data_IF_551750852460
#
_entry.id   IF_551750852460
#
_cell.length_a   1.000
_cell.length_b   1.000
_cell.length_c   1.000
_cell.angle_alpha   90.00
_cell.angle_beta   90.00
_cell.angle_gamma   90.00
#
_symmetry.space_group_name_H-M   'P 1'
#
loop_
_entity.id
_entity.type
_entity.pdbx_description
1 polymer ?
#
# COMPACT_ATOMS: atom_id res chain seq x y z
N UNK A 1 42.04 6.08 2.94
CA UNK A 1 41.01 6.35 1.97
C UNK A 1 40.17 4.90 0.66
N UNK A 2 40.67 3.75 1.15
CA UNK A 2 39.74 2.95 0.60
C UNK A 2 38.70 2.11 1.53
N UNK A 3 38.79 2.01 2.83
CA UNK A 3 38.08 1.58 3.71
C UNK A 3 36.97 2.66 3.81
N UNK A 4 36.93 3.93 3.87
CA UNK A 4 35.87 4.74 4.00
C UNK A 4 35.09 4.86 2.64
N UNK A 5 35.57 4.26 1.60
CA UNK A 5 34.65 4.20 0.20
C UNK A 5 33.90 3.01 -0.03
N UNK A 6 34.25 2.29 1.04
CA UNK A 6 33.77 0.87 1.24
C UNK A 6 32.22 0.39 2.07
N UNK A 7 32.75 1.68 3.40
CA UNK A 7 31.43 2.15 3.97
C UNK A 7 30.63 3.00 3.14
N UNK A 8 30.84 3.89 2.11
CA UNK A 8 29.28 4.55 1.65
C UNK A 8 28.92 3.79 0.77
N UNK A 9 29.42 2.94 -0.21
CA UNK A 9 28.94 1.64 -0.99
C UNK A 9 27.84 1.05 -0.14
N UNK A 10 28.28 0.56 1.05
CA UNK A 10 27.43 0.04 1.77
C UNK A 10 26.11 0.51 2.18
N UNK A 11 26.52 2.03 2.38
CA UNK A 11 25.18 2.99 3.13
C UNK A 11 24.11 3.47 1.84
N UNK A 12 24.37 3.08 0.13
CA UNK A 12 24.00 2.89 -0.96
C UNK A 12 23.09 1.22 -0.94
N UNK A 13 23.19 0.75 -0.55
CA UNK A 13 21.54 -0.54 -0.60
C UNK A 13 20.32 0.53 -0.21
N UNK A 14 19.55 0.41 -1.65
CA UNK A 14 18.31 0.91 -1.24
C UNK A 14 17.54 -0.71 -0.62
N UNK A 15 17.37 -0.24 0.41
CA UNK A 15 16.46 -1.06 1.50
C UNK A 15 14.99 -1.02 0.83
N UNK A 16 14.65 -2.20 0.20
CA UNK A 16 13.39 -2.41 -0.29
C UNK A 16 12.52 -3.52 0.27
N UNK A 17 11.56 -3.29 1.33
CA UNK A 17 10.29 -4.19 2.07
C UNK A 17 9.34 -4.96 1.37
N UNK A 18 8.58 -5.77 1.64
CA UNK A 18 7.18 -6.30 1.57
C UNK A 18 6.69 -5.65 2.44
N UNK A 19 5.21 -4.61 2.25
CA UNK A 19 4.17 -4.40 3.27
C UNK A 19 2.91 -5.05 2.52
N UNK A 20 1.74 -4.82 3.49
CA UNK A 20 0.53 -5.11 3.20
C UNK A 20 -0.36 -3.74 3.55
N UNK A 21 -1.81 -3.90 2.96
CA UNK A 21 -2.23 -2.52 3.59
C UNK A 21 -2.87 -2.92 5.28
N UNK A 22 -3.16 -2.11 5.64
CA UNK A 22 -2.95 -2.08 7.11
C UNK A 22 -4.21 -3.05 7.67
N UNK A 23 -4.36 -3.59 8.39
CA UNK A 23 -5.53 -4.62 9.25
C UNK A 23 -6.44 -3.72 9.70
N UNK A 24 -7.90 -3.22 9.41
CA UNK A 24 -8.71 -2.52 10.15
C UNK A 24 -8.91 -2.57 11.65
N UNK A 25 -8.22 -4.19 11.98
CA UNK A 25 -8.64 -4.52 13.20
C UNK A 25 -7.34 -4.60 14.23
N UNK A 26 -6.67 -4.12 13.49
CA UNK A 26 -5.13 -3.85 14.34
C UNK A 26 -4.75 -2.69 14.33
N UNK A 27 -5.29 -2.17 13.85
CA UNK A 27 -4.31 -0.40 13.17
C UNK A 27 -5.11 0.66 13.58
N UNK A 28 -4.61 1.81 13.40
CA UNK A 28 -5.30 3.02 13.94
C UNK A 28 -6.78 3.38 13.15
N UNK A 29 -7.32 2.23 12.34
CA UNK A 29 -8.22 2.13 11.42
C UNK A 29 -9.23 2.26 11.83
N UNK A 30 -9.49 1.00 13.24
CA UNK A 30 -10.27 1.30 14.03
C UNK A 30 -11.37 2.11 15.16
N UNK A 31 -10.37 3.40 14.96
CA UNK A 31 -11.05 4.33 15.19
C UNK A 31 -10.89 5.28 14.29
N UNK A 32 -10.99 5.06 12.81
CA UNK A 32 -11.35 5.44 11.88
C UNK A 32 -9.83 6.85 11.20
N UNK A 33 -8.70 6.38 11.68
CA UNK A 33 -7.53 7.36 11.47
C UNK A 33 -6.54 6.50 10.29
N UNK A 34 -5.91 6.95 9.60
CA UNK A 34 -5.11 6.01 8.87
C UNK A 34 -3.94 6.43 9.73
N UNK A 35 -2.89 4.96 9.92
CA UNK A 35 -2.04 4.86 10.28
C UNK A 35 -0.97 5.22 9.91
N UNK A 36 0.26 5.94 10.22
CA UNK A 36 1.24 6.38 9.65
C UNK A 36 1.86 5.28 9.07
N UNK A 37 2.89 5.42 8.20
CA UNK A 37 2.55 6.78 6.69
C UNK A 37 1.42 6.99 5.75
N UNK A 38 0.32 5.95 5.98
CA UNK A 38 -0.60 5.89 5.10
C UNK A 38 -1.78 7.35 5.11
N UNK A 39 -2.17 7.61 4.60
CA UNK A 39 -3.06 9.45 4.29
C UNK A 39 -4.50 8.87 4.33
N UNK A 40 -5.26 9.91 4.53
CA UNK A 40 -6.76 9.46 3.72
C UNK A 40 -6.65 10.12 2.41
N UNK A 41 -7.32 9.30 1.86
CA UNK A 41 -7.44 9.56 0.27
C UNK A 41 -8.91 10.38 -0.02
N UNK A 42 -8.02 11.33 -0.57
CA UNK A 42 -8.76 12.26 -0.56
C UNK A 42 -10.07 12.57 -1.74
N UNK A 43 -10.12 11.52 -2.81
CA UNK A 43 -10.84 10.55 -3.65
C UNK A 43 -12.12 9.33 -3.10
N UNK A 44 -11.89 9.28 -1.33
CA UNK A 44 -12.92 8.29 -1.59
C UNK A 44 -13.95 8.65 -0.97
N UNK A 45 -15.08 8.15 -1.47
CA UNK A 45 -16.19 8.40 -1.61
C UNK A 45 -17.00 8.39 -0.27
N UNK A 46 -15.79 7.80 0.99
CA UNK A 46 -16.46 7.80 2.39
C UNK A 46 -15.38 7.95 3.03
N UNK A 47 -15.34 9.05 4.23
CA UNK A 47 -13.88 9.15 5.31
C UNK A 47 -13.76 7.79 5.63
N UNK A 48 -12.51 7.24 6.14
CA UNK A 48 -12.62 6.27 7.17
C UNK A 48 -13.18 6.23 8.60
N UNK A 49 -13.73 5.47 8.91
CA UNK A 49 -14.68 5.42 9.73
C UNK A 49 -14.39 3.98 10.71
N UNK A 50 -14.14 3.68 11.77
CA UNK A 50 -13.28 3.02 12.87
C UNK A 50 -15.17 2.09 12.96
N UNK A 51 -15.23 1.02 12.76
CA UNK A 51 -16.02 0.25 12.97
C UNK A 51 -15.68 -1.43 13.04
N UNK A 52 -16.46 -1.81 13.92
CA UNK A 52 -15.70 -3.70 14.00
C UNK A 52 -16.44 -4.42 13.00
N UNK A 53 -15.42 -5.18 12.73
CA UNK A 53 -16.06 -6.31 10.81
C UNK A 53 -15.75 -5.20 10.33
N UNK A 54 -15.27 -3.86 9.92
CA UNK A 54 -14.48 -3.42 8.84
C UNK A 54 -14.11 -4.13 8.00
N UNK A 55 -13.86 -4.75 6.23
CA UNK A 55 -13.41 -5.24 5.90
C UNK A 55 -12.55 -4.94 4.68
N UNK A 56 -11.21 -5.77 4.05
CA UNK A 56 -10.39 -5.33 3.43
C UNK A 56 -11.23 -5.58 2.46
N UNK A 57 -11.13 -4.61 0.76
CA UNK A 57 -11.81 -5.25 0.05
C UNK A 57 -10.62 -5.16 -1.32
N UNK A 58 -9.78 -4.38 -1.44
CA UNK A 58 -8.44 -4.53 -2.51
C UNK A 58 -7.41 -3.49 -2.14
N UNK A 59 -6.27 -3.68 -2.74
CA UNK A 59 -5.23 -3.30 -2.65
C UNK A 59 -5.41 -2.41 -4.28
N UNK A 60 -5.00 -1.06 -5.00
CA UNK A 60 -4.16 -0.52 -5.86
C UNK A 60 -3.29 -0.05 -6.02
N UNK A 61 -2.03 -0.72 -6.97
CA UNK A 61 -0.84 0.10 -7.21
C UNK A 61 -1.26 1.34 -8.01
N UNK A 62 -0.77 2.47 -7.52
CA UNK A 62 -1.16 3.74 -8.74
C UNK A 62 0.08 3.76 -9.38
N UNK A 63 -0.21 3.83 -11.45
CA UNK A 63 0.60 3.94 -12.44
C UNK A 63 0.79 5.30 -12.79
N UNK A 64 1.85 5.85 -12.87
CA UNK A 64 2.20 7.35 -13.71
C UNK A 64 3.25 7.02 -14.29
N UNK A 65 3.83 6.36 -15.34
CA UNK A 65 4.78 6.03 -15.84
C UNK A 65 5.78 5.28 -14.92
N UNK A 66 5.98 4.82 -13.60
CA UNK A 66 6.30 3.88 -12.61
C UNK A 66 5.07 3.73 -11.56
N UNK A 67 5.23 3.07 -10.40
CA UNK A 67 4.34 2.49 -9.43
C UNK A 67 4.46 4.09 -8.44
N UNK A 68 3.70 4.86 -8.19
CA UNK A 68 3.70 5.78 -7.47
C UNK A 68 3.09 6.14 -5.92
N UNK A 69 2.61 4.93 -5.76
CA UNK A 69 1.89 4.38 -4.37
C UNK A 69 0.73 3.56 -4.30
N UNK A 70 0.63 2.96 -3.33
CA UNK A 70 -0.94 2.24 -2.99
C UNK A 70 -2.32 3.09 -2.37
N UNK A 71 -3.64 2.47 -2.61
CA UNK A 71 -4.43 2.76 -2.51
C UNK A 71 -5.10 1.66 -1.91
N UNK A 72 -5.55 1.57 -0.34
CA UNK A 72 -6.42 0.59 0.03
C UNK A 72 -7.80 0.73 0.26
N UNK A 73 -8.94 -0.27 0.04
CA UNK A 73 -10.27 0.41 0.12
C UNK A 73 -10.47 -1.07 1.06
N UNK A 74 -11.63 -0.36 2.09
CA UNK A 74 -12.09 -1.17 3.31
C UNK A 74 -13.39 -1.00 2.93
N UNK A 75 -14.26 -1.75 3.35
CA UNK A 75 -15.69 -1.71 3.46
C UNK A 75 -16.13 -1.99 5.04
N UNK A 76 -17.55 -1.08 5.22
CA UNK A 76 -18.13 -1.32 6.32
C UNK A 76 -19.82 -0.86 6.31
N UNK A 77 -20.21 -0.51 7.15
CA UNK A 77 -21.64 -0.27 7.14
C UNK A 77 -22.22 1.24 6.42
N UNK A 78 -21.17 2.07 6.44
CA UNK A 78 -21.72 3.04 5.33
C UNK A 78 -20.94 3.17 4.00
N UNK A 79 -20.81 1.69 3.62
CA UNK A 79 -19.69 1.50 2.34
C UNK A 79 -18.69 1.63 2.09
N UNK A 80 -17.61 1.49 0.98
CA UNK A 80 -16.38 2.09 0.68
C UNK A 80 -15.98 3.12 0.82
N UNK A 81 -14.76 2.80 1.99
CA UNK A 81 -13.47 4.16 1.53
C UNK A 81 -12.62 3.62 1.31
N UNK A 82 -11.38 4.47 1.02
CA UNK A 82 -9.84 4.00 0.91
C UNK A 82 -8.99 4.76 1.66
N UNK A 83 -7.80 4.59 1.99
CA UNK A 83 -6.28 5.14 2.05
C UNK A 83 -5.75 4.99 1.48
N UNK A 84 -4.65 5.80 1.07
CA UNK A 84 -3.50 6.32 0.21
C UNK A 84 -2.39 6.10 0.72
N UNK A 85 -1.14 5.42 0.27
CA UNK A 85 0.27 5.74 0.61
C UNK A 85 1.08 5.95 -0.66
N UNK A 86 1.75 7.81 -0.66
CA UNK A 86 2.30 7.74 -1.75
C UNK A 86 3.98 7.08 -1.67
N UNK A 87 4.45 6.42 -2.51
CA UNK A 87 5.81 6.29 -2.32
C UNK A 87 6.04 5.10 -3.67
N UNK A 88 7.17 4.76 -3.73
CA UNK A 88 7.59 3.98 -4.79
C UNK A 88 7.45 2.40 -4.83
N UNK A 89 6.52 2.16 -5.56
CA UNK A 89 6.28 0.32 -5.91
C UNK A 89 6.97 -0.11 -6.58
N UNK A 90 7.42 -1.03 -6.17
CA UNK A 90 8.02 -2.37 -7.51
C UNK A 90 6.52 -2.72 -7.97
N UNK A 91 6.32 -2.30 -9.62
CA UNK A 91 5.64 -3.32 -10.28
C UNK A 91 5.45 -4.25 -10.43
N UNK A 92 4.20 -5.19 -10.20
CA UNK A 92 3.66 -6.68 -10.04
C UNK A 92 4.51 -7.26 -11.63
N UNK A 93 4.98 -7.91 -11.77
CA UNK A 93 5.19 -8.94 -13.12
C UNK A 93 3.72 -9.24 -13.57
N UNK A 94 3.53 -8.94 -14.85
CA UNK A 94 1.89 -9.18 -15.46
C UNK A 94 1.42 -10.79 -14.78
N UNK A 95 2.44 -11.55 -14.94
CA UNK A 95 1.98 -13.03 -14.17
C UNK A 95 1.88 -13.26 -12.89
N UNK A 96 1.62 -12.08 -12.43
CA UNK A 96 1.36 -12.25 -10.89
C UNK A 96 -0.06 -12.82 -9.99
N UNK A 97 0.06 -13.83 -9.81
CA UNK A 97 -1.62 -14.22 -9.48
C UNK A 97 -2.44 -13.54 -8.96
N UNK A 98 -1.82 -12.76 -8.12
CA UNK A 98 -2.56 -11.74 -6.88
C UNK A 98 -2.73 -10.25 -7.68
N UNK A 99 -2.01 -10.09 -8.23
CA UNK A 99 -2.26 -8.54 -9.05
C UNK A 99 -2.69 -8.67 -10.63
N UNK A 100 -3.81 -7.97 -11.13
CA UNK A 100 -4.03 -7.62 -11.79
C UNK A 100 -3.68 -6.54 -12.51
N UNK A 101 -3.07 -6.82 -14.06
CA UNK A 101 -2.77 -5.40 -14.41
C UNK A 101 -4.24 -5.12 -15.25
N UNK A 102 -4.63 -3.41 -14.74
CA UNK A 102 -5.82 -2.50 -15.20
C UNK A 102 -5.27 -1.27 -15.91
N UNK A 103 -5.95 -0.58 -16.76
CA UNK A 103 -5.79 0.45 -17.19
C UNK A 103 -4.69 1.56 -16.39
N UNK A 104 -5.24 1.94 -14.98
CA UNK A 104 -4.56 2.55 -13.85
C UNK A 104 -3.52 2.04 -12.99
N UNK A 105 -2.71 1.00 -12.90
CA UNK A 105 -2.22 0.20 -12.65
C UNK A 105 -1.99 -0.93 -12.47
N UNK A 106 -2.50 -1.55 -10.98
CA UNK A 106 -2.22 -3.01 -10.54
C UNK A 106 -3.44 -2.94 -9.85
N UNK A 107 -4.19 -4.15 -9.80
CA UNK A 107 -5.44 -4.19 -8.19
C UNK A 107 -5.32 -5.90 -8.33
N UNK A 108 -5.52 -5.85 -6.88
CA UNK A 108 -5.33 -7.01 -5.77
C UNK A 108 -6.32 -7.15 -5.21
N UNK A 109 -7.79 -8.03 -5.27
CA UNK A 109 -8.73 -8.73 -4.26
C UNK A 109 -8.66 -9.59 -3.65
N UNK A 110 -7.68 -10.13 -3.60
CA UNK A 110 -7.49 -11.25 -2.69
C UNK A 110 -7.57 -10.96 -1.30
N UNK A 111 -6.92 -12.09 -0.55
CA UNK A 111 -6.60 -11.86 0.86
C UNK A 111 -5.70 -10.46 1.54
N UNK A 112 -6.36 -9.57 2.28
CA UNK A 112 -4.90 -8.53 2.80
C UNK A 112 -3.52 -9.22 2.67
N UNK A 113 -2.94 -10.14 2.87
CA UNK A 113 -1.81 -10.76 3.50
C UNK A 113 -1.37 -11.21 2.04
N UNK A 114 -2.37 -11.88 0.78
CA UNK A 114 -1.90 -11.96 -0.40
C UNK A 114 -1.73 -11.07 -1.21
N UNK A 115 -2.20 -9.45 -0.92
CA UNK A 115 -1.63 -8.44 -1.83
C UNK A 115 -0.84 -7.62 -1.48
N UNK A 116 0.74 -8.43 -0.98
CA UNK A 116 1.56 -7.77 -0.13
C UNK A 116 2.19 -6.93 -1.75
N UNK A 117 3.01 -5.80 -1.28
CA UNK A 117 3.59 -4.82 -2.47
C UNK A 117 4.84 -4.56 -1.57
N UNK A 118 5.97 -3.89 -2.60
CA UNK A 118 7.50 -3.86 -2.22
C UNK A 118 7.51 -2.67 -2.54
N UNK A 119 7.65 -1.80 -2.02
CA UNK A 119 7.94 -0.55 -1.83
C UNK A 119 10.03 -0.34 -1.50
N UNK A 120 10.29 1.12 -1.90
CA UNK A 120 11.42 1.35 -1.35
C UNK A 120 11.69 1.92 0.19
N UNK A 121 12.42 1.97 1.16
CA UNK A 121 12.88 2.88 2.52
C UNK A 121 12.44 3.74 1.80
N UNK A 122 11.97 5.07 2.98
CA UNK A 122 11.61 6.45 3.07
C UNK A 122 12.96 6.56 4.31
#
# INVERSE_FOLDING_TARGET
MKSRLLLWLLALSINSFASTCPDPNNSSLQWGEPPYPWLKNPFSANPPYGEPGTLFVKANILVAGFGRGVSCTYRNSAGDYSIWRQTIVKLPPRIDPNWIDIYTGYVCTSAREACEFFIVAE
#
